data_IF_154295867274
#
_entry.id   IF_154295867274
#
_cell.length_a   1.000
_cell.length_b   1.000
_cell.length_c   1.000
_cell.angle_alpha   90.00
_cell.angle_beta   90.00
_cell.angle_gamma   90.00
#
_symmetry.space_group_name_H-M   'P 1'
#
loop_
_entity.id
_entity.type
_entity.pdbx_description
1 polymer ?
#
# COMPACT_ATOMS: atom_id res chain seq x y z
N UNK A 1 3.60 -22.92 -7.02
CA UNK A 1 1.89 -23.93 -5.97
C UNK A 1 2.20 -22.99 -5.15
N UNK A 2 0.37 -22.76 -4.41
CA UNK A 2 -0.24 -21.76 -3.16
C UNK A 2 -0.15 -23.07 -2.64
N UNK A 3 0.06 -22.72 -1.20
CA UNK A 3 -0.12 -23.64 0.25
C UNK A 3 -1.25 -23.59 1.01
N UNK A 4 -1.68 -24.28 0.84
CA UNK A 4 -2.92 -24.40 2.10
C UNK A 4 -2.69 -25.33 3.31
N UNK A 5 -3.24 -24.14 3.90
CA UNK A 5 -2.72 -24.42 5.90
C UNK A 5 -4.63 -24.70 6.46
N UNK A 6 -5.09 -25.63 6.68
CA UNK A 6 -6.15 -26.01 6.87
C UNK A 6 -6.31 -26.88 8.22
N UNK A 7 -7.04 -26.62 9.41
CA UNK A 7 -7.47 -27.59 10.43
C UNK A 7 -9.24 -26.94 10.72
N UNK A 8 -9.78 -27.82 10.55
CA UNK A 8 -11.04 -27.90 9.99
C UNK A 8 -11.77 -27.32 11.25
N UNK A 9 -12.43 -26.34 11.67
CA UNK A 9 -13.13 -25.36 12.36
C UNK A 9 -12.29 -23.93 13.27
N UNK A 10 -10.53 -24.43 13.00
CA UNK A 10 -9.70 -23.75 13.75
C UNK A 10 -9.13 -22.13 12.54
N UNK A 11 -8.93 -23.18 11.29
CA UNK A 11 -7.99 -22.11 10.39
C UNK A 11 -8.05 -22.92 9.30
N UNK A 12 -8.05 -21.58 8.17
CA UNK A 12 -8.17 -22.30 6.97
C UNK A 12 -7.70 -20.66 5.94
N UNK A 13 -6.46 -20.88 5.38
CA UNK A 13 -5.42 -20.25 4.78
C UNK A 13 -4.62 -20.77 3.80
N UNK A 14 -4.89 -19.78 2.66
CA UNK A 14 -3.83 -20.24 1.69
C UNK A 14 -3.27 -19.05 1.37
N UNK A 15 -1.55 -19.08 1.04
CA UNK A 15 -0.63 -18.79 0.99
C UNK A 15 -0.22 -18.68 -0.50
N UNK A 16 -0.43 -17.52 -1.55
CA UNK A 16 -0.01 -17.34 -2.62
C UNK A 16 1.33 -16.49 -3.23
N UNK A 17 2.13 -17.34 -3.45
CA UNK A 17 3.27 -16.42 -3.74
C UNK A 17 3.55 -16.26 -5.22
N UNK A 18 3.16 -17.08 -6.62
CA UNK A 18 3.47 -17.05 -7.68
C UNK A 18 2.51 -16.13 -8.07
N UNK A 19 2.85 -15.32 -9.16
CA UNK A 19 2.68 -14.26 -10.16
C UNK A 19 1.31 -14.95 -10.67
N UNK A 20 1.19 -15.91 -11.53
CA UNK A 20 -0.30 -16.26 -12.36
C UNK A 20 -1.07 -16.63 -11.28
N UNK A 21 -0.76 -17.71 -10.15
CA UNK A 21 -1.70 -17.81 -9.68
C UNK A 21 -2.71 -16.96 -8.75
N UNK A 22 -1.37 -15.66 -7.91
CA UNK A 22 -2.13 -14.34 -7.66
C UNK A 22 -3.19 -13.47 -8.87
N UNK A 23 -2.55 -13.47 -9.91
CA UNK A 23 -3.52 -13.51 -10.90
C UNK A 23 -5.06 -14.18 -11.10
N UNK A 24 -5.26 -15.63 -11.00
CA UNK A 24 -6.04 -16.00 -11.14
C UNK A 24 -6.75 -15.95 -9.97
N UNK A 25 -6.48 -16.05 -9.09
CA UNK A 25 -7.12 -15.82 -7.39
C UNK A 25 -7.82 -14.92 -7.40
N UNK A 26 -7.05 -13.31 -8.01
CA UNK A 26 -7.25 -12.04 -7.60
C UNK A 26 -8.64 -11.54 -8.54
N UNK A 27 -8.70 -12.57 -9.40
CA UNK A 27 -9.45 -12.37 -10.68
C UNK A 27 -10.87 -12.77 -10.57
N UNK A 28 -10.49 -14.06 -9.79
CA UNK A 28 -11.68 -15.18 -9.59
C UNK A 28 -13.28 -14.32 -8.59
N UNK A 29 -14.53 -14.57 -9.24
CA UNK A 29 -15.54 -13.35 -8.84
C UNK A 29 -15.88 -14.01 -7.39
N UNK A 30 -15.33 -15.34 -6.96
CA UNK A 30 -15.55 -15.83 -6.10
C UNK A 30 -14.74 -15.31 -4.77
N UNK A 31 -13.78 -14.53 -5.09
CA UNK A 31 -12.68 -13.52 -4.42
C UNK A 31 -12.94 -12.39 -3.86
N UNK A 32 -13.02 -11.83 -3.08
CA UNK A 32 -12.92 -10.48 -2.64
C UNK A 32 -12.35 -9.80 -1.32
N UNK A 33 -12.28 -9.19 -1.13
CA UNK A 33 -12.34 -7.98 -0.13
C UNK A 33 -13.42 -7.54 1.17
N UNK A 34 -14.24 -8.39 0.99
CA UNK A 34 -15.49 -8.49 1.51
C UNK A 34 -15.15 -8.86 2.45
N UNK A 35 -14.56 -8.43 3.85
CA UNK A 35 -13.80 -9.20 5.18
C UNK A 35 -14.98 -9.14 5.79
N UNK A 36 -16.07 -10.19 5.74
CA UNK A 36 -16.93 -10.12 6.63
C UNK A 36 -16.74 -11.53 8.02
N UNK A 37 -16.91 -11.36 9.34
CA UNK A 37 -16.01 -12.57 10.09
C UNK A 37 -17.03 -13.59 9.86
N UNK A 38 -16.62 -14.49 9.08
CA UNK A 38 -17.29 -15.99 8.64
C UNK A 38 -15.60 -16.75 8.82
N UNK A 39 -16.69 -18.23 8.74
CA UNK A 39 -15.23 -19.50 8.43
C UNK A 39 -14.53 -19.63 10.26
N UNK A 40 -13.55 -20.41 10.10
CA UNK A 40 -12.86 -20.81 11.08
C UNK A 40 -12.90 -20.13 12.17
N UNK A 41 -12.48 -20.17 13.10
CA UNK A 41 -12.08 -19.11 14.17
C UNK A 41 -11.15 -18.40 14.36
N UNK A 42 -9.58 -19.04 13.75
CA UNK A 42 -9.18 -17.83 13.60
C UNK A 42 -8.94 -16.79 12.78
N UNK A 43 -9.66 -17.37 11.72
CA UNK A 43 -9.62 -16.68 10.55
C UNK A 43 -11.12 -15.47 10.71
N UNK A 44 -11.80 -15.25 10.96
CA UNK A 44 -13.09 -14.73 12.13
C UNK A 44 -12.22 -13.60 13.17
N UNK A 45 -11.38 -14.29 13.57
CA UNK A 45 -10.06 -13.30 14.57
C UNK A 45 -9.63 -12.19 13.78
N UNK A 46 -8.76 -12.40 12.67
CA UNK A 46 -8.12 -12.17 11.65
C UNK A 46 -8.53 -11.03 11.05
N UNK A 47 -9.92 -11.23 10.38
CA UNK A 47 -11.14 -10.48 10.01
C UNK A 47 -11.56 -9.75 10.77
N UNK A 48 -11.92 -9.56 11.96
CA UNK A 48 -11.95 -8.94 13.12
C UNK A 48 -11.66 -7.84 13.39
N UNK A 49 -10.01 -8.11 13.58
CA UNK A 49 -8.55 -7.78 13.90
C UNK A 49 -8.36 -6.21 12.54
N UNK A 50 -8.74 -6.90 11.00
CA UNK A 50 -8.73 -5.70 10.16
C UNK A 50 -10.07 -5.00 10.01
N UNK A 51 -10.85 -5.56 10.25
CA UNK A 51 -12.01 -4.36 10.94
C UNK A 51 -11.44 -3.01 11.78
N UNK A 52 -11.67 -4.03 12.61
CA UNK A 52 -11.67 -2.89 14.02
C UNK A 52 -10.12 -1.47 13.65
N UNK A 53 -9.33 -2.00 12.96
CA UNK A 53 -8.27 -0.70 12.91
C UNK A 53 -8.32 -0.18 11.20
N UNK A 54 -9.50 -0.85 10.29
CA UNK A 54 -9.49 -0.44 8.99
C UNK A 54 -10.80 0.04 8.77
N UNK A 55 -11.52 0.68 9.21
CA UNK A 55 -13.01 0.65 9.70
C UNK A 55 -12.96 2.15 10.37
N UNK A 56 -13.21 2.96 9.40
CA UNK A 56 -13.87 4.37 9.92
C UNK A 56 -15.56 4.84 9.50
N UNK A 57 -15.94 5.13 11.12
CA UNK A 57 -17.45 5.78 10.67
C UNK A 57 -18.13 4.28 10.36
N UNK A 58 -17.81 3.07 10.67
CA UNK A 58 -18.12 2.45 9.91
C UNK A 58 -18.16 1.39 8.63
N UNK A 59 -17.34 2.04 7.98
CA UNK A 59 -16.97 2.06 6.36
C UNK A 59 -15.59 1.68 6.48
N UNK A 60 -15.23 0.49 5.83
CA UNK A 60 -13.64 -0.09 5.34
C UNK A 60 -13.08 1.06 4.43
N UNK A 61 -11.57 0.84 5.06
CA UNK A 61 -10.56 2.00 4.12
C UNK A 61 -10.81 1.22 2.76
N UNK A 62 -10.34 2.44 1.88
CA UNK A 62 -10.53 1.94 0.53
C UNK A 62 -9.72 0.88 -0.18
N UNK A 63 -8.83 0.36 0.31
CA UNK A 63 -7.88 -0.93 -0.01
C UNK A 63 -8.75 -2.25 0.66
N UNK A 64 -9.75 -2.02 1.66
CA UNK A 64 -10.72 -3.26 1.27
C UNK A 64 -12.18 -3.57 1.74
N UNK A 65 -12.42 -2.03 0.63
CA UNK A 65 -13.78 -2.12 0.29
C UNK A 65 -13.96 -3.19 -0.71
N UNK A 66 -15.30 -4.18 -0.71
CA UNK A 66 -15.61 -5.12 -2.03
C UNK A 66 -15.43 -4.70 -3.04
N UNK A 67 -15.26 -5.84 -3.87
CA UNK A 67 -15.21 -5.09 -5.69
C UNK A 67 -16.60 -4.84 -5.76
N UNK A 68 -17.96 -5.62 -5.48
CA UNK A 68 -19.34 -4.87 -5.35
C UNK A 68 -19.69 -3.34 -5.57
N UNK A 69 -19.25 -2.92 -4.72
CA UNK A 69 -18.60 -1.36 -3.82
C UNK A 69 -18.83 -0.54 -5.38
N UNK A 70 -20.09 -0.25 -5.80
CA UNK A 70 -19.84 0.72 -7.18
C UNK A 70 -18.92 2.37 -6.83
N UNK A 71 -19.38 2.85 -5.64
CA UNK A 71 -19.24 3.89 -5.01
C UNK A 71 -17.43 3.64 -4.93
N UNK A 72 -16.79 2.78 -4.58
CA UNK A 72 -15.33 2.76 -4.70
C UNK A 72 -14.96 2.78 -6.46
N UNK A 73 -15.73 2.02 -6.79
CA UNK A 73 -15.25 1.75 -8.39
C UNK A 73 -15.33 3.20 -8.90
N UNK A 74 -16.13 3.95 -8.63
CA UNK A 74 -16.42 5.52 -9.63
C UNK A 74 -15.34 6.56 -8.74
N UNK A 75 -15.28 6.43 -7.35
CA UNK A 75 -14.07 7.61 -6.47
C UNK A 75 -12.87 7.11 -7.11
N UNK A 76 -12.99 5.32 -7.07
CA UNK A 76 -11.00 5.13 -7.50
C UNK A 76 -10.69 5.38 -8.88
N UNK A 77 -11.80 5.15 -9.99
CA UNK A 77 -11.39 6.09 -11.61
C UNK A 77 -11.32 7.59 -11.52
N UNK A 78 -12.13 8.60 -10.42
CA UNK A 78 -11.93 10.22 -10.79
C UNK A 78 -10.44 10.30 -9.90
N UNK A 79 -10.59 9.50 -8.79
CA UNK A 79 -9.18 9.58 -8.64
C UNK A 79 -8.15 9.49 -9.05
N UNK A 80 -7.81 8.15 -10.34
CA UNK A 80 -6.88 8.11 -10.79
C UNK A 80 -6.71 9.28 -11.41
N UNK A 81 -7.53 9.96 -12.32
CA UNK A 81 -7.69 10.83 -13.22
C UNK A 81 -7.17 12.18 -12.49
N UNK A 82 -7.16 12.24 -11.41
CA UNK A 82 -7.41 13.41 -10.69
C UNK A 82 -5.85 13.66 -9.96
N UNK A 83 -5.23 12.49 -10.03
CA UNK A 83 -3.89 11.72 -9.50
C UNK A 83 -2.72 11.63 -10.80
N UNK A 84 -3.12 11.76 -12.33
CA UNK A 84 -2.75 11.66 -13.03
C UNK A 84 -1.54 13.11 -13.46
N UNK A 85 -0.16 12.91 -13.44
CA UNK A 85 0.70 13.95 -13.76
C UNK A 85 0.02 14.85 -15.22
N UNK A 86 0.04 14.09 -16.20
CA UNK A 86 -0.53 13.84 -17.33
C UNK A 86 -1.66 14.87 -17.70
N UNK A 87 -2.55 14.48 -16.90
CA UNK A 87 -3.58 16.21 -16.44
C UNK A 87 -3.45 17.08 -16.71
N UNK A 88 -2.47 17.50 -16.32
CA UNK A 88 -2.20 18.85 -16.17
C UNK A 88 -1.68 19.73 -14.54
N UNK A 89 -2.64 18.72 -13.70
CA UNK A 89 -2.65 18.98 -12.37
C UNK A 89 -1.45 19.40 -11.46
N UNK A 90 -1.01 20.23 -10.96
CA UNK A 90 -0.34 20.73 -10.25
C UNK A 90 -0.16 19.55 -8.99
N UNK A 91 0.25 18.47 -8.84
CA UNK A 91 0.37 17.22 -7.66
C UNK A 91 1.41 17.60 -6.38
N UNK A 92 2.38 17.92 -7.02
CA UNK A 92 3.57 18.73 -5.85
C UNK A 92 4.03 20.25 -6.40
N UNK A 93 4.86 20.62 -5.23
CA UNK A 93 5.56 21.85 -5.78
C UNK A 93 7.37 21.62 -5.75
N UNK A 94 7.83 22.74 -6.50
CA UNK A 94 9.30 22.86 -6.49
C UNK A 94 9.52 22.65 -5.50
N UNK A 95 9.55 23.17 -4.08
CA UNK A 95 10.28 22.88 -2.72
C UNK A 95 10.06 21.91 -2.53
N UNK A 96 8.83 21.09 -2.74
CA UNK A 96 8.33 19.76 -1.93
C UNK A 96 9.51 18.94 -3.04
N UNK A 97 9.57 18.84 -4.14
CA UNK A 97 10.74 18.13 -4.95
C UNK A 97 11.97 18.30 -4.70
N UNK A 98 12.73 19.17 -4.24
CA UNK A 98 13.54 19.87 -3.67
C UNK A 98 13.89 19.55 -2.35
N UNK A 99 13.10 19.22 -1.58
CA UNK A 99 13.13 18.73 -0.20
C UNK A 99 13.13 16.86 -0.70
N UNK A 100 12.81 16.40 -1.34
CA UNK A 100 12.86 15.01 -1.50
C UNK A 100 14.37 14.64 -2.65
N UNK A 101 14.84 15.57 -3.13
CA UNK A 101 15.81 15.39 -4.12
C UNK A 101 17.16 15.57 -3.09
N UNK A 102 16.85 16.34 -1.77
CA UNK A 102 17.93 16.51 -0.68
C UNK A 102 17.98 15.43 -0.05
N UNK A 103 16.66 14.89 0.39
CA UNK A 103 17.20 13.45 1.18
C UNK A 103 17.50 12.37 0.08
N UNK A 104 17.42 11.93 -1.22
CA UNK A 104 18.21 11.46 -2.32
C UNK A 104 19.67 11.42 -2.66
N UNK A 105 20.11 12.98 -2.75
CA UNK A 105 21.51 13.17 -2.63
C UNK A 105 22.09 13.40 -0.96
N UNK A 106 21.75 12.58 0.27
CA UNK A 106 22.46 12.62 0.98
C UNK A 106 22.35 13.87 2.51
N UNK A 107 21.87 15.10 1.50
CA UNK A 107 21.26 16.59 2.39
C UNK A 107 20.65 16.16 3.17
N UNK A 108 19.27 15.47 3.68
CA UNK A 108 18.73 15.46 4.75
C UNK A 108 17.91 14.19 5.41
N UNK A 109 17.89 14.19 6.74
CA UNK A 109 17.37 12.68 7.37
C UNK A 109 15.78 12.16 6.90
N UNK A 110 15.76 10.65 6.64
CA UNK A 110 14.75 10.16 6.60
C UNK A 110 13.88 10.22 6.92
N UNK A 111 13.22 10.93 8.25
CA UNK A 111 12.18 11.15 8.62
C UNK A 111 11.61 12.80 8.17
N UNK A 112 12.85 13.16 8.11
CA UNK A 112 12.07 14.64 7.26
C UNK A 112 11.52 14.11 5.57
N UNK A 113 12.09 13.10 5.18
CA UNK A 113 11.43 12.88 3.73
C UNK A 113 10.28 12.12 3.96
N UNK A 114 10.12 11.33 4.78
CA UNK A 114 8.88 10.85 5.22
C UNK A 114 7.99 11.46 5.98
N UNK A 115 8.12 12.84 6.54
CA UNK A 115 6.75 13.65 6.71
C UNK A 115 6.97 14.71 5.49
N UNK A 116 7.81 14.96 4.71
CA UNK A 116 7.58 15.59 3.57
C UNK A 116 6.57 14.76 2.59
N UNK A 117 6.53 13.50 2.41
CA UNK A 117 6.40 12.47 1.30
C UNK A 117 4.78 12.45 2.20
N UNK A 118 4.61 12.34 3.25
CA UNK A 118 3.35 12.32 3.87
C UNK A 118 2.38 13.77 3.61
N UNK A 119 3.17 15.08 3.60
CA UNK A 119 2.59 16.01 3.29
C UNK A 119 2.44 16.02 2.26
N UNK A 120 2.91 15.43 1.06
CA UNK A 120 2.72 15.64 -0.77
C UNK A 120 1.49 15.13 -0.32
N UNK A 121 1.26 13.97 -0.16
CA UNK A 121 0.23 12.72 -0.23
C UNK A 121 -0.75 13.33 0.63
N UNK A 122 -0.93 14.44 1.56
CA UNK A 122 -2.34 14.71 2.37
C UNK A 122 -2.64 16.04 1.38
N UNK A 123 -1.81 16.62 1.01
CA UNK A 123 -2.52 17.40 -0.06
C UNK A 123 -3.09 17.58 -1.32
N UNK A 124 -2.88 16.15 -2.10
CA UNK A 124 -3.61 15.56 -2.93
C UNK A 124 -5.04 15.43 -2.61
N UNK A 125 -5.45 15.51 -1.19
CA UNK A 125 -7.21 14.90 -0.47
C UNK A 125 -7.53 16.82 -0.29
N UNK A 126 -6.36 17.41 0.80
CA UNK A 126 -6.68 18.53 1.35
C UNK A 126 -5.36 19.92 1.71
N UNK A 127 -5.50 20.31 1.07
CA UNK A 127 -4.15 21.96 0.53
C UNK A 127 -3.54 22.73 2.07
N UNK A 128 -4.68 22.14 2.71
CA UNK A 128 -4.36 22.50 4.05
C UNK A 128 -3.67 21.20 5.09
N UNK A 129 -3.83 20.38 4.76
CA UNK A 129 -2.99 18.83 5.66
C UNK A 129 -1.85 19.33 5.88
N UNK A 130 -1.50 19.20 7.40
CA UNK A 130 -0.09 19.57 7.87
C UNK A 130 0.70 17.99 8.34
N UNK A 131 1.39 17.52 7.89
CA UNK A 131 2.42 16.29 8.28
C UNK A 131 3.48 16.84 9.16
N UNK A 132 3.39 16.51 10.25
CA UNK A 132 4.66 16.55 11.42
C UNK A 132 5.19 15.17 12.23
N UNK A 133 5.89 15.38 13.05
CA UNK A 133 6.58 13.81 13.32
C UNK A 133 5.81 12.97 13.76
N UNK A 134 4.26 13.63 14.65
CA UNK A 134 3.65 13.14 15.27
C UNK A 134 2.85 11.93 14.36
N UNK A 135 2.21 12.72 13.28
CA UNK A 135 1.23 11.79 12.45
C UNK A 135 2.27 10.65 11.61
N UNK A 136 3.80 11.09 11.47
CA UNK A 136 4.64 10.21 10.47
C UNK A 136 4.73 8.71 11.65
N UNK A 137 5.16 9.08 12.95
CA UNK A 137 4.91 7.79 13.90
C UNK A 137 3.41 7.37 14.07
N UNK A 138 2.55 7.87 13.54
CA UNK A 138 1.11 7.15 13.67
C UNK A 138 0.67 6.20 12.75
N UNK A 139 1.10 7.15 11.42
CA UNK A 139 1.90 6.44 9.80
C UNK A 139 2.50 4.93 10.39
N UNK A 140 3.94 4.92 10.67
CA UNK A 140 4.78 4.13 11.03
C UNK A 140 3.88 2.60 11.67
N UNK A 141 2.91 2.97 12.78
CA UNK A 141 2.22 2.39 13.85
C UNK A 141 1.23 1.41 13.18
N UNK A 142 0.62 1.74 12.57
CA UNK A 142 -0.30 1.60 11.34
C UNK A 142 0.10 0.26 10.79
N UNK A 143 1.12 0.58 9.98
CA UNK A 143 1.80 -0.07 9.10
C UNK A 143 2.61 -1.59 9.40
N UNK A 144 3.26 -1.59 10.88
CA UNK A 144 3.62 -2.16 11.45
C UNK A 144 2.58 -3.20 12.80
N UNK A 145 1.48 -2.84 12.29
CA UNK A 145 0.31 -3.30 12.53
C UNK A 145 0.10 -4.11 11.54
N UNK A 146 -0.23 -3.92 10.10
CA UNK A 146 -0.53 -4.40 9.01
C UNK A 146 0.45 -5.62 8.99
N UNK A 147 1.60 -5.66 8.68
CA UNK A 147 2.57 -6.29 8.19
C UNK A 147 2.38 -7.76 8.87
N UNK A 148 1.86 -7.62 10.28
CA UNK A 148 1.75 -9.25 10.51
C UNK A 148 1.45 -9.55 12.09
N UNK A 149 1.51 -10.37 13.06
CA UNK A 149 1.19 -10.57 14.24
C UNK A 149 2.66 -10.12 14.81
N UNK A 150 2.57 -9.25 15.93
CA UNK A 150 4.20 -9.30 16.97
C UNK A 150 3.63 -9.35 18.03
N UNK A 151 4.33 -10.16 19.29
CA UNK A 151 3.99 -9.36 20.77
C UNK A 151 3.64 -8.08 21.08
N UNK A 152 4.38 -7.25 20.80
CA UNK A 152 4.40 -5.88 21.20
C UNK A 152 3.51 -5.34 20.45
N UNK A 153 2.35 -5.75 19.88
CA UNK A 153 1.28 -5.28 18.84
C UNK A 153 0.04 -5.34 20.61
N UNK A 154 0.33 -6.22 20.74
CA UNK A 154 -0.88 -6.63 22.01
C UNK A 154 0.02 -5.66 23.06
N UNK A 155 0.99 -5.02 23.44
CA UNK A 155 1.15 -4.20 24.24
C UNK A 155 0.81 -2.84 23.76
N UNK A 156 0.99 -2.38 22.61
CA UNK A 156 0.08 -1.17 21.69
C UNK A 156 -1.26 -0.88 21.61
N UNK A 157 -2.09 -2.37 21.64
CA UNK A 157 -2.98 -2.00 22.13
C UNK A 157 -3.86 -2.11 22.91
N UNK A 158 -3.04 -2.72 24.14
CA UNK A 158 -3.75 -2.32 25.53
C UNK A 158 -2.84 -0.95 26.25
N UNK A 159 -2.48 -0.54 25.92
CA UNK A 159 -1.69 0.90 26.10
C UNK A 159 -2.29 2.04 25.38
N UNK A 160 -3.15 1.79 24.72
CA UNK A 160 -4.02 2.43 23.94
C UNK A 160 -3.34 3.27 22.58
N UNK A 161 -1.96 3.29 22.69
CA UNK A 161 -1.03 3.47 21.58
C UNK A 161 -1.63 3.36 19.66
N UNK A 162 -2.06 2.55 19.74
CA UNK A 162 -2.84 2.03 18.23
C UNK A 162 -3.86 2.71 17.74
N UNK A 163 -4.92 2.91 19.08
CA UNK A 163 -6.23 3.73 19.12
C UNK A 163 -5.90 5.35 18.72
N UNK A 164 -4.80 5.63 19.67
CA UNK A 164 -3.92 7.16 19.35
C UNK A 164 -4.04 7.36 18.55
N UNK A 165 -2.82 6.62 17.84
CA UNK A 165 -2.26 6.84 16.28
C UNK A 165 -3.60 7.18 15.15
N UNK A 166 -3.97 5.58 15.19
CA UNK A 166 -5.59 5.85 14.19
C UNK A 166 -6.46 6.91 14.18
N UNK A 167 -6.85 7.16 15.59
CA UNK A 167 -7.49 8.85 16.03
C UNK A 167 -6.95 10.27 15.37
N UNK A 168 -5.66 10.66 15.41
CA UNK A 168 -4.83 11.36 15.25
C UNK A 168 -4.44 11.21 13.59
N UNK A 169 -4.74 10.23 13.10
CA UNK A 169 -4.58 10.08 11.27
C UNK A 169 -5.82 10.50 10.89
N UNK A 170 -6.85 10.02 11.41
CA UNK A 170 -8.87 9.95 10.87
C UNK A 170 -8.97 11.83 11.00
N UNK A 171 -8.40 12.48 12.29
CA UNK A 171 -8.61 14.02 12.40
C UNK A 171 -7.98 14.44 11.48
N UNK A 172 -6.55 14.18 11.25
CA UNK A 172 -5.80 15.04 9.99
C UNK A 172 -6.57 14.85 8.85
N UNK A 173 -7.03 13.56 8.57
CA UNK A 173 -8.01 13.34 7.40
C UNK A 173 -9.34 13.86 7.17
N UNK A 174 -9.61 14.78 8.08
CA UNK A 174 -10.80 15.11 8.46
C UNK A 174 -12.21 14.11 7.88
N UNK A 175 -12.14 12.42 8.79
CA UNK A 175 -12.87 11.90 8.33
C UNK A 175 -13.00 11.26 6.64
N UNK A 176 -12.07 11.79 6.09
CA UNK A 176 -11.58 10.99 4.47
C UNK A 176 -10.83 10.19 4.57
N UNK A 177 -11.61 9.03 4.18
CA UNK A 177 -11.01 7.41 3.99
C UNK A 177 -9.84 7.18 2.61
N UNK A 178 -10.19 8.07 2.00
CA UNK A 178 -9.17 7.82 0.72
C UNK A 178 -8.02 9.21 1.14
N UNK A 179 -8.00 10.13 1.92
CA UNK A 179 -6.99 10.46 2.60
C UNK A 179 -5.68 10.36 3.61
N UNK A 180 -6.67 9.13 4.11
CA UNK A 180 -5.89 8.56 5.53
C UNK A 180 -5.65 7.41 5.25
N UNK A 181 -6.05 6.80 3.65
CA UNK A 181 -5.59 5.59 3.59
C UNK A 181 -4.05 5.91 2.54
N UNK A 182 -4.49 6.85 1.66
CA UNK A 182 -2.80 7.20 1.46
C UNK A 182 -2.08 7.96 2.06
N UNK A 183 -2.59 8.86 3.45
CA UNK A 183 -1.01 9.34 4.58
C UNK A 183 -0.96 8.18 5.54
N UNK A 184 -1.37 7.23 5.75
CA UNK A 184 -1.34 6.40 6.81
C UNK A 184 -0.53 5.05 6.13
N UNK A 185 -1.37 4.51 5.09
CA UNK A 185 -0.52 3.05 4.59
C UNK A 185 0.11 3.46 2.89
N UNK A 186 -0.59 4.08 1.86
CA UNK A 186 -0.14 4.49 0.81
C UNK A 186 1.19 5.09 0.69
N UNK A 187 1.29 5.72 1.64
CA UNK A 187 3.04 6.72 1.94
C UNK A 187 4.31 5.96 2.12
N UNK A 188 3.64 4.84 2.49
CA UNK A 188 5.10 3.62 2.89
C UNK A 188 5.75 3.11 1.65
N UNK A 189 5.04 3.15 0.81
CA UNK A 189 5.12 2.67 -0.40
C UNK A 189 6.50 3.65 -1.00
N UNK A 190 6.17 5.04 -1.10
CA UNK A 190 7.12 5.92 -1.43
C UNK A 190 8.02 6.15 -0.97
N UNK A 191 8.00 6.29 0.93
CA UNK A 191 9.34 6.43 1.30
C UNK A 191 9.93 5.42 1.01
N UNK A 192 9.38 4.31 0.91
CA UNK A 192 10.25 2.76 0.70
C UNK A 192 11.13 2.85 -0.29
N UNK A 193 10.17 3.75 -1.90
CA UNK A 193 10.88 3.52 -2.97
C UNK A 193 11.92 4.85 -2.63
N UNK A 194 11.83 6.17 -2.29
CA UNK A 194 12.77 7.09 -2.29
C UNK A 194 14.05 6.24 -1.42
N UNK A 195 14.06 5.51 -0.26
CA UNK A 195 15.07 5.07 0.55
C UNK A 195 16.21 4.29 -0.98
N UNK A 196 15.62 3.46 -2.02
CA UNK A 196 15.82 2.56 -2.31
C UNK A 196 17.02 3.47 -3.88
N UNK A 197 16.11 4.80 -3.81
CA UNK A 197 16.49 5.67 -5.07
C UNK A 197 17.64 6.27 -4.30
N UNK A 198 18.00 6.81 -3.56
CA UNK A 198 19.10 7.08 -2.28
C UNK A 198 20.29 6.39 -2.40
N UNK A 199 19.64 4.93 -2.14
CA UNK A 199 21.30 4.13 -2.28
C UNK A 199 21.46 4.02 -4.03
N UNK A 200 20.46 3.87 -4.99
CA UNK A 200 20.77 3.85 -6.81
C UNK A 200 22.09 4.81 -6.38
N UNK A 201 20.79 6.09 -5.95
CA UNK A 201 22.01 7.10 -6.45
C UNK A 201 23.37 7.44 -5.80
N UNK A 202 23.24 6.51 -4.93
CA UNK A 202 25.34 6.58 -4.13
C UNK A 202 25.98 5.17 -5.31
N UNK A 203 25.69 4.96 -6.54
CA UNK A 203 26.39 3.87 -7.22
C UNK A 203 26.57 4.89 -8.47
N UNK A 204 28.18 4.59 -8.87
CA UNK A 204 28.90 4.62 -9.96
C UNK A 204 28.02 5.01 -10.99
N UNK A 205 26.99 4.03 -11.60
CA UNK A 205 26.40 4.16 -12.76
C UNK A 205 25.09 4.82 -12.99
N UNK A 206 24.86 5.32 -11.30
CA UNK A 206 23.74 5.78 -11.21
C UNK A 206 22.77 7.22 -12.52
N UNK A 207 23.57 7.83 -13.01
CA UNK A 207 23.64 8.65 -14.25
C UNK A 207 23.42 7.44 -15.48
N UNK A 208 23.56 6.54 -15.58
CA UNK A 208 23.60 5.42 -17.18
C UNK A 208 21.80 5.09 -16.52
N UNK A 209 21.68 4.64 -15.43
CA UNK A 209 20.18 4.12 -15.08
C UNK A 209 19.09 4.44 -16.09
N UNK A 210 18.13 3.57 -16.71
CA UNK A 210 17.13 4.56 -17.56
C UNK A 210 15.90 4.54 -16.31
N UNK A 211 14.86 5.88 -16.72
CA UNK A 211 13.79 5.42 -16.01
C UNK A 211 13.29 4.40 -15.64
N UNK A 212 12.84 3.77 -16.24
CA UNK A 212 12.33 2.60 -16.12
C UNK A 212 12.90 1.50 -14.96
N UNK A 213 14.00 1.32 -15.15
CA UNK A 213 15.32 0.50 -14.56
C UNK A 213 15.04 1.38 -12.93
N UNK A 214 15.66 2.86 -13.51
CA UNK A 214 15.25 3.10 -11.42
C UNK A 214 14.12 2.84 -11.27
N UNK A 215 12.99 2.89 -11.70
CA UNK A 215 11.10 2.90 -10.86
C UNK A 215 11.32 1.40 -10.74
N UNK A 216 11.37 0.08 -11.29
CA UNK A 216 11.43 -1.15 -10.57
C UNK A 216 12.85 -1.45 -9.62
N UNK A 217 13.77 -0.76 -9.81
CA UNK A 217 14.48 -1.44 -8.73
C UNK A 217 14.47 -0.33 -7.52
N UNK A 218 13.97 0.34 -7.08
CA UNK A 218 13.06 1.74 -6.12
C UNK A 218 11.67 1.17 -5.76
N UNK A 219 10.84 0.54 -6.55
CA UNK A 219 9.56 0.61 -6.10
C UNK A 219 9.59 -1.39 -5.83
N UNK A 220 8.60 -1.66 -4.30
CA UNK A 220 8.35 -2.91 -3.63
C UNK A 220 7.05 -2.66 -3.25
N UNK A 221 6.50 -4.04 -3.63
CA UNK A 221 5.15 -4.38 -3.58
C UNK A 221 4.85 -4.30 -2.46
N UNK A 222 3.73 -4.55 -1.87
CA UNK A 222 3.38 -4.75 -0.33
C UNK A 222 3.58 -6.17 -0.05
N UNK A 223 4.41 -6.22 1.43
CA UNK A 223 4.42 -7.82 1.89
C UNK A 223 3.42 -8.91 1.59
N UNK A 224 2.54 -8.52 1.75
CA UNK A 224 1.07 -9.52 1.85
C UNK A 224 -0.05 -8.73 1.38
N UNK A 225 -0.70 -8.76 1.00
CA UNK A 225 -2.59 -8.80 0.70
C UNK A 225 -3.50 -9.26 0.77
N UNK A 226 -4.45 -9.50 1.95
CA UNK A 226 -5.56 -10.40 2.27
C UNK A 226 -6.45 -10.44 1.28
N UNK A 227 -7.37 -11.24 1.12
CA UNK A 227 -8.42 -11.71 0.21
C UNK A 227 -9.35 -12.52 0.82
N UNK A 228 -10.68 -12.78 0.43
CA UNK A 228 -11.39 -13.92 1.54
C UNK A 228 -12.47 -14.48 0.04
N UNK A 229 -12.15 -15.65 0.42
CA UNK A 229 -13.24 -16.51 -0.12
C UNK A 229 -14.74 -16.37 0.07
N UNK A 230 -15.42 -15.98 -0.71
CA UNK A 230 -17.17 -15.23 -0.23
C UNK A 230 -17.81 -16.86 -1.05
N UNK A 231 -18.07 -17.70 -1.55
CA UNK A 231 -18.97 -18.51 -1.59
C UNK A 231 -17.73 -19.71 -2.09
N UNK A 232 -18.23 -21.30 -1.64
CA UNK A 232 -17.14 -22.17 -2.41
C UNK A 232 -16.28 -21.89 -3.77
N UNK A 233 -15.52 -22.63 -3.73
CA UNK A 233 -14.80 -22.11 -5.16
C UNK A 233 -13.62 -23.16 -5.31
N UNK A 234 -14.02 -24.09 -6.65
CA UNK A 234 -13.16 -25.02 -7.10
C UNK A 234 -12.14 -24.39 -7.73
N UNK A 235 -10.90 -25.06 -7.48
CA UNK A 235 -9.54 -24.59 -8.67
C UNK A 235 -8.74 -25.63 -8.29
N UNK A 236 -7.95 -25.53 -9.73
CA UNK A 236 -7.06 -26.46 -9.64
C UNK A 236 -5.72 -26.04 -8.50
N UNK A 237 -5.41 -24.91 -8.32
CA UNK A 237 -4.77 -24.57 -7.61
C UNK A 237 -4.15 -25.01 -5.92
N UNK A 238 -5.04 -25.50 -5.67
CA UNK A 238 -5.15 -25.95 -4.35
C UNK A 238 -5.69 -27.15 -4.51
N UNK A 239 -5.18 -28.50 -3.80
CA UNK A 239 -6.02 -29.60 -3.45
C UNK A 239 -7.21 -29.31 -2.45
N UNK A 240 -8.67 -29.98 -3.60
CA UNK A 240 -9.98 -29.25 -3.15
C UNK A 240 -10.76 -28.17 -3.19
N UNK A 241 -11.97 -28.02 -2.81
CA UNK A 241 -12.42 -26.44 -3.21
C UNK A 241 -12.24 -25.77 -1.93
N UNK A 242 -12.17 -24.60 -2.20
CA UNK A 242 -11.82 -23.53 -1.06
C UNK A 242 -13.06 -23.34 -0.22
N UNK A 243 -13.70 -23.24 0.79
CA UNK A 243 -14.95 -22.78 1.66
C UNK A 243 -15.08 -21.41 2.05
N UNK A 244 -16.14 -20.95 1.82
CA UNK A 244 -16.80 -19.22 2.17
C UNK A 244 -16.28 -19.04 3.63
N UNK A 245 -15.04 -17.94 3.44
CA UNK A 245 -13.93 -17.11 4.85
C UNK A 245 -13.16 -18.23 4.91
N UNK A 246 -12.39 -18.89 3.29
CA UNK A 246 -11.36 -19.42 3.65
C UNK A 246 -10.39 -17.98 3.80
N UNK A 247 -9.38 -17.51 4.07
CA UNK A 247 -8.38 -16.53 3.69
C UNK A 247 -7.07 -16.80 2.88
N UNK A 248 -7.21 -15.77 1.75
CA UNK A 248 -6.15 -16.07 0.76
C UNK A 248 -5.16 -14.77 1.36
N UNK A 249 -4.18 -15.55 1.25
CA UNK A 249 -2.60 -14.79 1.60
C UNK A 249 -1.72 -14.23 0.30
N UNK A 250 -2.10 -13.29 -0.41
CA UNK A 250 -1.06 -13.02 -1.69
C UNK A 250 0.01 -12.14 -1.11
N UNK A 251 1.15 -13.22 -1.70
CA UNK A 251 2.52 -12.28 -1.22
C UNK A 251 3.19 -11.98 -2.60
N UNK A 252 2.48 -10.36 -1.96
CA UNK A 252 3.22 -9.95 -3.28
C UNK A 252 4.81 -9.22 -3.96
N UNK A 253 5.32 -9.29 -2.58
CA UNK A 253 6.54 -9.11 -2.28
C UNK A 253 7.43 -10.32 -2.99
N UNK A 254 7.10 -11.27 -2.51
CA UNK A 254 7.95 -12.62 -3.06
C UNK A 254 7.82 -12.43 -4.17
N UNK A 255 6.28 -12.56 -4.66
CA UNK A 255 5.86 -12.12 -6.38
C UNK A 255 6.97 -11.81 -7.85
N UNK A 256 6.55 -9.84 -6.69
CA UNK A 256 7.19 -9.03 -7.54
C UNK A 256 8.47 -9.20 -8.33
N UNK A 257 9.39 -10.02 -7.96
CA UNK A 257 10.76 -9.80 -8.76
C UNK A 257 10.44 -10.96 -9.45
N UNK A 258 9.28 -12.23 -9.85
CA UNK A 258 9.05 -12.69 -10.79
C UNK A 258 7.76 -12.26 -11.82
N UNK A 259 7.28 -11.15 -11.75
CA UNK A 259 6.79 -10.65 -12.41
C UNK A 259 6.93 -9.23 -13.18
N UNK A 260 7.04 -9.52 -14.61
CA UNK A 260 7.61 -8.32 -16.10
C UNK A 260 7.81 -7.76 -15.86
N UNK A 261 6.77 -6.43 -14.94
CA UNK A 261 5.90 -5.52 -14.82
C UNK A 261 5.90 -4.73 -13.00
N UNK A 262 5.55 -3.69 -13.20
CA UNK A 262 5.37 -3.10 -11.88
C UNK A 262 3.59 -3.77 -11.39
N UNK A 263 3.04 -4.86 -12.08
CA UNK A 263 1.85 -5.14 -11.69
C UNK A 263 1.45 -5.67 -10.15
N UNK A 264 2.49 -6.46 -9.64
CA UNK A 264 2.58 -6.79 -8.23
C UNK A 264 2.82 -5.23 -7.04
N UNK A 265 3.03 -4.43 -7.86
CA UNK A 265 3.58 -2.93 -7.05
C UNK A 265 1.97 -2.35 -6.76
N UNK A 266 1.38 -2.06 -7.93
CA UNK A 266 0.04 -1.69 -8.29
C UNK A 266 -1.17 -2.22 -8.34
N UNK A 267 -1.23 -3.49 -8.82
CA UNK A 267 -1.84 -4.51 -9.25
C UNK A 267 -2.76 -3.94 -10.72
N UNK A 268 -1.96 -3.47 -11.16
CA UNK A 268 -2.52 -2.60 -12.59
C UNK A 268 -2.69 -3.99 -13.55
N UNK A 269 -4.05 -3.49 -14.20
CA UNK A 269 -4.86 -4.20 -14.81
C UNK A 269 -5.98 -4.92 -14.17
N UNK A 270 -5.37 -4.90 -12.79
CA UNK A 270 -6.77 -5.49 -11.81
C UNK A 270 -8.25 -4.78 -11.53
N UNK A 271 -9.16 -4.77 -11.11
CA UNK A 271 -10.35 -4.36 -10.96
C UNK A 271 -9.78 -3.46 -9.38
N UNK A 272 -8.88 -3.73 -8.80
CA UNK A 272 -8.03 -3.56 -7.25
C UNK A 272 -6.63 -2.75 -7.42
N UNK A 273 -6.57 -2.13 -8.91
CA UNK A 273 -5.72 -1.09 -8.74
C UNK A 273 -5.40 -0.33 -8.18
N UNK A 274 -4.36 0.20 -8.25
CA UNK A 274 -4.01 1.50 -7.02
C UNK A 274 -4.39 2.47 -7.80
N UNK A 275 -4.73 3.57 -7.69
CA UNK A 275 -5.57 4.81 -8.36
C UNK A 275 -4.12 5.37 -8.23
N UNK A 276 -3.24 5.84 -7.25
CA UNK A 276 -2.27 6.57 -7.45
C UNK A 276 -0.75 5.92 -7.98
N UNK A 277 -1.05 5.22 -9.02
CA UNK A 277 -0.18 4.76 -9.80
C UNK A 277 1.03 5.39 -10.78
N UNK A 278 0.20 6.57 -11.23
CA UNK A 278 0.51 7.61 -12.72
C UNK A 278 1.21 8.61 -11.72
N UNK A 279 0.57 9.35 -9.91
CA UNK A 279 0.75 9.86 -9.40
C UNK A 279 2.23 9.70 -8.46
N UNK A 280 2.17 8.14 -8.08
CA UNK A 280 3.58 7.73 -7.75
C UNK A 280 4.67 7.68 -8.28
N UNK A 281 4.61 7.01 -9.64
CA UNK A 281 6.01 7.21 -10.52
C UNK A 281 5.74 8.10 -11.03
N UNK A 282 5.22 9.14 -11.59
CA UNK A 282 5.53 10.49 -11.80
C UNK A 282 6.65 11.41 -10.62
N UNK A 283 6.10 10.96 -9.49
CA UNK A 283 6.95 12.38 -7.93
C UNK A 283 8.10 11.66 -8.66
N UNK A 284 8.62 10.12 -8.43
CA UNK A 284 9.46 9.48 -7.97
C UNK A 284 10.53 9.97 -9.30
N UNK A 285 10.19 9.64 -10.59
CA UNK A 285 10.78 10.40 -11.50
C UNK A 285 11.13 11.98 -11.73
N UNK A 286 10.32 12.47 -11.22
CA UNK A 286 10.30 14.22 -10.27
C UNK A 286 11.77 14.34 -10.15
N UNK A 287 11.87 13.36 -8.85
CA UNK A 287 12.78 13.40 -7.67
C UNK A 287 14.01 12.74 -8.29
N UNK A 288 13.90 11.83 -8.94
CA UNK A 288 15.30 11.13 -9.69
C UNK A 288 16.01 11.72 -10.49
N UNK A 289 15.15 12.60 -11.82
CA UNK A 289 15.64 13.45 -12.45
C UNK A 289 16.30 14.60 -12.50
N UNK A 290 15.79 14.86 -11.38
CA UNK A 290 16.53 16.50 -10.43
C UNK A 290 17.73 16.41 -9.86
N UNK A 291 17.55 15.03 -8.77
CA UNK A 291 18.87 14.62 -8.56
C UNK A 291 20.06 14.20 -9.07
N UNK A 292 19.82 14.21 -10.48
CA UNK A 292 20.58 13.86 -11.44
C UNK A 292 21.75 15.10 -11.59
N UNK A 293 20.84 16.10 -12.09
CA UNK A 293 21.03 17.72 -12.50
C UNK A 293 21.95 18.42 -11.37
N UNK A 294 21.50 18.34 -9.75
CA UNK A 294 22.20 18.80 -8.61
C UNK A 294 23.80 18.16 -8.44
N UNK A 295 23.74 16.93 -9.11
CA UNK A 295 25.14 16.53 -9.05
C UNK A 295 26.03 17.19 -10.15
N UNK A 296 25.73 17.63 -11.29
CA UNK A 296 26.28 18.15 -12.34
C UNK A 296 27.03 20.05 -12.25
N UNK A 297 26.24 19.98 -10.80
CA UNK A 297 26.43 22.08 -10.63
C UNK A 297 27.10 21.64 -9.05
N UNK A 298 27.50 20.51 -8.86
CA UNK A 298 28.55 20.56 -7.49
C UNK A 298 29.97 19.98 -7.88
#
# INVERSE_FOLDING_TARGET
>A
MARHIRVPGIVDVVLVSDPAEIRAFNDALSVDRNFIPRGPLINRLIVGRIRRWFEIMGQLLPSLMPRSDQVRADHQQKLAAALDPAGGATLWTDAQIAALVAYVCGGSSGDAASIMTQQIVGNLFDPLYHADRATWKAAKLLDQFRDGFSPIQIVWQLTGQLRRARNLLVARAKDDRWAMHGTAIGVHGVVKALARMRALRALPTAGSLSDEAVLWQSLTPPKQVPRMVEARFDTPLVAGALSAGTILMLKLETAGPRAPDAEMVFMRGHWNACPAHAFVTGLLLAVWRRSLQEAVVA
#
